data_IF_252620819168
#
_entry.id   IF_252620819168
#
_cell.length_a   1.000
_cell.length_b   1.000
_cell.length_c   1.000
_cell.angle_alpha   90.00
_cell.angle_beta   90.00
_cell.angle_gamma   90.00
#
_symmetry.space_group_name_H-M   'P 1'
#
loop_
_entity.id
_entity.type
_entity.pdbx_description
1 polymer ?
#
# COMPACT_ATOMS: atom_id res chain seq x y z
N UNK A 1 -29.38 -13.21 -17.39
CA UNK A 1 -29.38 -11.79 -16.77
C UNK A 1 -28.30 -10.92 -17.47
N UNK A 2 -28.23 -10.27 -18.26
CA UNK A 2 -27.16 -9.45 -18.74
C UNK A 2 -26.74 -8.87 -17.56
N UNK A 3 -25.65 -8.51 -16.76
CA UNK A 3 -25.27 -7.47 -16.08
C UNK A 3 -25.06 -6.11 -16.50
N UNK A 4 -25.77 -4.84 -15.95
CA UNK A 4 -25.75 -3.82 -16.67
C UNK A 4 -24.65 -2.82 -16.93
N UNK A 5 -23.38 -3.73 -15.84
CA UNK A 5 -21.99 -2.98 -16.60
C UNK A 5 -21.10 -3.57 -17.29
N UNK A 6 -19.99 -2.28 -17.52
CA UNK A 6 -18.95 -3.20 -18.61
C UNK A 6 -18.09 -3.37 -17.90
N UNK A 7 -17.62 -2.75 -16.80
CA UNK A 7 -15.95 -2.28 -15.91
C UNK A 7 -16.42 -2.12 -14.55
N UNK A 8 -15.73 -2.50 -13.97
CA UNK A 8 -16.05 -2.26 -12.45
C UNK A 8 -14.42 -1.65 -11.97
N UNK A 9 -14.10 -0.49 -11.29
CA UNK A 9 -13.24 -0.83 -10.26
C UNK A 9 -13.55 -0.74 -8.69
N UNK A 10 -12.79 -1.53 -8.19
CA UNK A 10 -12.34 -2.17 -6.93
C UNK A 10 -11.91 -1.11 -5.87
N UNK A 11 -11.93 -0.89 -4.86
CA UNK A 11 -10.96 -0.53 -3.33
C UNK A 11 -10.38 -1.97 -3.29
N UNK A 12 -9.24 -1.54 -2.74
CA UNK A 12 -8.48 -2.98 -2.08
C UNK A 12 -8.57 -3.48 -0.43
N UNK A 13 -8.60 -2.00 -0.21
CA UNK A 13 -8.08 -2.32 1.50
C UNK A 13 -9.72 -2.26 2.54
N UNK A 14 -10.34 -3.35 2.73
CA UNK A 14 -11.27 -3.47 3.67
C UNK A 14 -12.72 -3.53 2.65
N UNK A 15 -12.12 -4.20 1.61
CA UNK A 15 -13.10 -4.07 0.31
C UNK A 15 -13.04 -5.50 0.05
N UNK A 16 -11.69 -5.83 -0.98
CA UNK A 16 -11.58 -6.73 -1.10
C UNK A 16 -10.43 -8.07 -0.29
N UNK A 17 -10.22 -7.06 1.03
CA UNK A 17 -8.96 -7.69 2.00
C UNK A 17 -9.09 -7.24 3.13
N UNK A 18 -9.40 -8.07 3.91
CA UNK A 18 -9.25 -7.64 5.73
C UNK A 18 -7.94 -7.36 5.79
N UNK A 19 -7.18 -6.22 6.18
CA UNK A 19 -5.70 -5.33 6.75
C UNK A 19 -5.59 -6.16 8.06
N UNK A 20 -6.47 -6.67 8.78
CA UNK A 20 -5.63 -6.96 10.28
C UNK A 20 -5.64 -6.08 11.08
N UNK A 21 -4.93 -6.32 12.14
CA UNK A 21 -4.42 -5.45 12.96
C UNK A 21 -3.35 -4.74 12.49
N UNK A 22 -3.50 -3.26 11.73
CA UNK A 22 -2.52 -2.29 11.14
C UNK A 22 -2.00 -1.80 12.70
N UNK A 23 -1.04 -2.16 12.85
CA UNK A 23 0.46 -1.35 14.15
C UNK A 23 1.11 -1.54 13.25
N UNK A 24 2.29 -0.31 13.93
CA UNK A 24 3.28 0.15 13.25
C UNK A 24 4.42 -1.07 14.25
N UNK A 25 4.56 -1.10 15.33
CA UNK A 25 5.35 -1.53 16.40
C UNK A 25 5.55 -3.00 15.55
N UNK A 26 5.34 -3.89 15.48
CA UNK A 26 5.88 -5.20 15.14
C UNK A 26 6.82 -4.92 14.03
N UNK A 27 6.53 -3.84 12.67
CA UNK A 27 6.92 -3.72 11.58
C UNK A 27 8.20 -3.24 11.67
N UNK A 28 8.22 -1.99 12.43
CA UNK A 28 9.28 -0.96 13.08
C UNK A 28 10.24 -2.16 13.98
N UNK A 29 9.77 -2.68 14.55
CA UNK A 29 11.05 -3.57 15.65
C UNK A 29 11.45 -4.70 14.18
N UNK A 30 10.83 -4.92 13.41
CA UNK A 30 11.70 -5.96 12.87
C UNK A 30 12.86 -5.18 11.56
N UNK A 31 12.15 -3.90 11.27
CA UNK A 31 13.02 -2.70 10.37
C UNK A 31 14.70 -2.63 11.14
N UNK A 32 14.32 -2.32 12.65
CA UNK A 32 15.38 -2.46 13.77
C UNK A 32 16.21 -3.71 14.27
N UNK A 33 15.64 -4.76 14.00
CA UNK A 33 16.53 -6.25 14.29
C UNK A 33 17.37 -6.42 12.92
N UNK A 34 16.80 -6.21 11.93
CA UNK A 34 17.61 -5.89 10.65
C UNK A 34 19.01 -5.17 10.66
N UNK A 35 18.71 -3.95 11.04
CA UNK A 35 19.21 -2.51 11.69
C UNK A 35 20.66 -3.32 11.72
N UNK A 36 20.03 -4.12 12.64
CA UNK A 36 21.29 -4.70 14.04
C UNK A 36 22.07 -5.91 13.51
N UNK A 37 21.60 -6.81 12.62
CA UNK A 37 21.78 -7.79 11.40
C UNK A 37 22.98 -7.17 10.92
N UNK A 38 22.83 -6.01 10.31
CA UNK A 38 23.72 -5.32 9.66
C UNK A 38 24.89 -4.77 10.44
N UNK A 39 25.03 -4.64 11.94
CA UNK A 39 25.83 -4.07 12.61
C UNK A 39 25.69 -2.63 12.30
N UNK A 40 24.67 -2.06 12.39
CA UNK A 40 24.15 -0.27 12.24
C UNK A 40 23.85 -0.11 13.80
N UNK A 41 24.20 0.71 14.27
CA UNK A 41 23.26 1.06 15.77
C UNK A 41 22.03 1.45 15.31
N UNK A 42 21.10 1.39 16.25
CA UNK A 42 19.76 2.04 16.47
C UNK A 42 19.84 3.00 17.82
N UNK A 43 18.60 3.55 17.30
CA UNK A 43 18.31 4.56 18.54
C UNK A 43 17.42 3.99 19.53
N UNK A 44 16.61 4.43 20.99
CA UNK A 44 16.11 4.36 21.33
C UNK A 44 14.68 3.67 20.71
N UNK A 45 14.28 2.76 20.57
CA UNK A 45 12.66 2.42 19.97
C UNK A 45 11.79 3.04 20.03
N UNK A 46 11.66 3.10 21.42
CA UNK A 46 10.05 4.11 22.11
C UNK A 46 10.28 5.34 21.21
N UNK A 47 10.83 5.83 21.34
CA UNK A 47 11.36 7.49 20.81
C UNK A 47 11.45 7.47 19.53
N UNK A 48 11.64 6.26 18.81
CA UNK A 48 11.91 6.15 16.88
C UNK A 48 10.44 6.00 16.78
N UNK A 49 9.59 5.00 17.48
CA UNK A 49 7.79 4.61 17.18
C UNK A 49 7.29 6.00 17.60
N UNK A 50 8.22 6.64 18.48
CA UNK A 50 6.53 7.87 18.90
C UNK A 50 7.22 9.02 17.60
N UNK A 51 8.09 8.97 17.21
CA UNK A 51 8.57 10.17 16.58
C UNK A 51 7.72 9.97 14.80
N UNK A 52 7.82 8.37 15.20
CA UNK A 52 7.22 7.45 13.65
C UNK A 52 5.81 8.22 13.50
N UNK A 53 5.28 7.85 14.47
CA UNK A 53 3.52 8.23 14.74
C UNK A 53 3.05 9.92 14.56
N UNK A 54 4.40 10.65 15.29
CA UNK A 54 4.26 11.91 15.58
C UNK A 54 3.94 12.50 13.54
N UNK A 55 5.05 11.67 12.84
CA UNK A 55 5.06 12.09 11.38
C UNK A 55 4.02 11.69 10.82
N UNK A 56 4.13 10.51 10.30
CA UNK A 56 2.85 9.54 10.07
C UNK A 56 1.85 10.30 9.84
N UNK A 57 0.98 10.77 11.28
CA UNK A 57 0.07 11.58 11.59
C UNK A 57 -0.27 13.35 10.67
N UNK A 58 1.08 14.00 11.11
CA UNK A 58 1.23 15.04 10.13
C UNK A 58 0.98 15.00 8.66
N UNK A 59 1.80 13.51 7.98
CA UNK A 59 1.69 13.46 6.26
C UNK A 59 0.53 13.13 6.25
N UNK A 60 0.02 11.81 6.75
CA UNK A 60 -1.75 11.35 6.61
C UNK A 60 -3.07 12.98 6.57
N UNK A 61 -2.43 13.71 7.41
CA UNK A 61 -3.95 15.30 7.40
C UNK A 61 -3.27 16.00 6.50
N UNK A 62 -2.23 16.49 6.00
CA UNK A 62 -1.68 17.13 4.68
C UNK A 62 -2.29 16.24 3.64
N UNK A 63 -2.25 14.85 3.77
CA UNK A 63 -2.34 14.14 2.53
C UNK A 63 -3.92 14.35 2.48
N UNK A 64 -4.80 14.34 3.26
CA UNK A 64 -6.26 14.47 3.73
C UNK A 64 -6.71 16.22 2.54
N UNK A 65 -6.34 16.59 3.35
CA UNK A 65 -6.40 18.43 2.58
C UNK A 65 -5.84 18.80 1.20
N UNK A 66 -4.46 18.08 0.97
CA UNK A 66 -4.31 17.74 -0.48
C UNK A 66 -4.49 17.29 -1.72
N UNK A 67 -5.20 15.99 -1.32
CA UNK A 67 -5.16 14.63 -1.74
C UNK A 67 -3.54 14.04 -2.49
N UNK A 68 -2.76 14.66 -2.26
CA UNK A 68 -1.74 14.00 -2.52
C UNK A 68 -1.50 13.03 -1.57
N UNK A 69 -0.95 11.86 -1.85
CA UNK A 69 -0.31 10.63 -1.18
C UNK A 69 0.52 11.00 0.04
N UNK A 70 0.56 10.25 1.12
CA UNK A 70 1.54 10.29 1.91
C UNK A 70 2.15 8.96 1.67
N UNK A 71 3.59 8.99 1.64
CA UNK A 71 4.42 8.29 1.71
C UNK A 71 5.05 7.36 2.60
N UNK A 72 4.89 6.55 3.90
CA UNK A 72 5.72 5.95 4.94
C UNK A 72 7.09 5.60 4.56
N UNK A 73 7.28 5.56 3.05
CA UNK A 73 9.00 5.76 2.66
C UNK A 73 9.72 6.57 3.43
N UNK A 74 9.04 8.17 3.29
CA UNK A 74 9.48 9.32 3.91
C UNK A 74 9.40 9.55 5.47
N UNK A 75 8.71 8.76 5.79
CA UNK A 75 8.37 8.40 7.74
C UNK A 75 9.79 7.92 7.66
N UNK A 76 10.70 6.97 6.91
CA UNK A 76 11.18 5.65 7.26
C UNK A 76 12.82 6.67 7.23
N UNK A 77 12.97 6.80 6.30
CA UNK A 77 13.59 8.22 5.80
C UNK A 77 14.16 9.38 6.65
N UNK A 78 13.00 10.09 6.97
CA UNK A 78 13.07 11.20 7.79
C UNK A 78 13.68 10.32 9.79
N UNK A 79 13.04 9.26 9.94
CA UNK A 79 13.63 8.56 11.26
C UNK A 79 15.51 8.40 11.04
N UNK A 80 15.44 7.68 10.00
CA UNK A 80 16.59 7.41 9.86
C UNK A 80 17.76 8.69 9.88
N UNK A 81 17.48 9.57 9.39
CA UNK A 81 18.13 11.02 9.09
C UNK A 81 18.24 12.15 10.54
N UNK A 82 16.79 11.53 11.32
CA UNK A 82 16.67 12.39 12.29
C UNK A 82 17.74 11.70 13.53
N UNK A 83 17.43 10.62 13.69
CA UNK A 83 18.12 9.93 14.72
C UNK A 83 19.28 9.32 14.24
N UNK A 84 20.30 10.12 13.26
CA UNK A 84 21.60 9.82 12.78
C UNK A 84 21.99 8.07 12.25
N UNK A 85 20.81 7.42 12.20
CA UNK A 85 21.06 6.16 11.73
C UNK A 85 21.99 6.02 10.41
N UNK A 86 23.55 5.39 10.70
CA UNK A 86 24.37 5.05 9.41
C UNK A 86 23.80 4.38 8.23
N UNK A 87 23.17 4.34 8.08
CA UNK A 87 22.15 2.99 6.67
C UNK A 87 22.81 3.03 5.55
N UNK A 88 23.30 4.09 5.34
CA UNK A 88 23.56 4.55 3.50
C UNK A 88 25.08 3.24 3.48
N UNK A 89 25.25 2.56 2.36
CA UNK A 89 26.48 1.71 2.12
C UNK A 89 26.01 0.49 2.13
N UNK A 90 25.24 0.12 3.43
CA UNK A 90 25.05 -1.41 4.37
C UNK A 90 23.62 -2.26 4.11
N UNK A 91 22.67 -1.01 3.41
CA UNK A 91 21.68 -1.17 3.37
C UNK A 91 20.65 -0.40 2.33
N UNK A 92 19.73 -0.86 1.83
CA UNK A 92 18.93 -0.05 1.06
C UNK A 92 18.06 0.25 1.86
N UNK A 93 17.05 1.60 1.41
CA UNK A 93 15.82 2.01 2.12
C UNK A 93 14.60 0.89 1.27
N UNK A 94 15.15 0.48 0.18
CA UNK A 94 14.39 -0.61 -0.35
C UNK A 94 14.02 -1.71 0.50
N UNK A 95 15.25 -2.41 0.60
CA UNK A 95 15.51 -3.41 1.59
C UNK A 95 14.45 -3.35 3.43
N UNK A 96 15.09 -2.08 3.66
CA UNK A 96 14.44 -1.92 4.92
C UNK A 96 12.97 -1.85 4.98
N UNK A 97 11.98 -0.79 3.43
CA UNK A 97 10.88 -1.33 3.32
C UNK A 97 10.07 -2.61 3.27
N UNK A 98 10.98 -3.29 2.29
CA UNK A 98 10.30 -4.81 2.55
C UNK A 98 10.61 -5.39 3.73
N UNK A 99 11.00 -5.19 4.63
CA UNK A 99 11.68 -6.01 6.04
C UNK A 99 10.32 -5.27 6.33
N UNK A 100 9.66 -4.17 6.31
CA UNK A 100 8.54 -3.56 7.38
C UNK A 100 7.09 -4.05 6.46
N UNK A 101 6.57 -4.09 5.26
CA UNK A 101 5.95 -4.81 4.85
C UNK A 101 5.99 -6.25 4.67
N UNK A 102 6.61 -6.54 4.89
CA UNK A 102 6.74 -8.41 5.00
C UNK A 102 5.79 -8.63 6.60
N UNK A 103 6.18 -7.83 7.29
CA UNK A 103 5.56 -7.88 8.85
C UNK A 103 4.05 -7.53 8.65
N UNK A 104 3.55 -6.69 7.52
CA UNK A 104 2.57 -5.70 7.61
C UNK A 104 1.63 -6.31 6.58
N UNK A 105 2.08 -7.37 5.99
CA UNK A 105 0.96 -8.33 5.48
C UNK A 105 1.11 -10.02 6.05
N UNK A 106 1.80 -10.23 6.92
CA UNK A 106 1.12 -11.48 7.95
C UNK A 106 -0.26 -11.65 8.23
N UNK A 107 -1.17 -10.83 8.51
CA UNK A 107 -2.02 -10.83 9.11
C UNK A 107 -3.27 -10.35 7.82
N UNK A 108 -2.76 -10.51 6.71
CA UNK A 108 -4.07 -9.74 5.55
C UNK A 108 -4.76 -11.25 5.19
N UNK A 109 -6.04 -10.96 5.28
CA UNK A 109 -6.54 -11.97 4.45
C UNK A 109 -7.86 -11.44 3.41
N UNK A 110 -7.89 -12.20 2.28
CA UNK A 110 -9.07 -12.03 1.92
C UNK A 110 -10.22 -12.50 2.31
N UNK A 111 -11.24 -11.47 1.77
CA UNK A 111 -12.90 -11.77 2.48
C UNK A 111 -12.94 -12.96 1.90
N UNK A 112 -13.55 -14.03 2.47
CA UNK A 112 -14.34 -15.37 2.21
C UNK A 112 -15.10 -15.25 0.23
N UNK A 113 -15.86 -14.19 0.37
CA UNK A 113 -16.50 -13.92 -0.66
C UNK A 113 -16.13 -12.83 -1.88
N UNK A 114 -14.52 -12.74 -2.17
CA UNK A 114 -13.99 -11.69 -2.78
C UNK A 114 -14.13 -12.68 -4.22
N UNK A 115 -13.40 -14.20 -3.83
CA UNK A 115 -13.07 -14.84 -5.21
C UNK A 115 -14.74 -15.56 -5.65
N UNK A 116 -15.42 -15.72 -5.57
CA UNK A 116 -16.26 -16.46 -5.85
C UNK A 116 -17.45 -15.00 -6.40
N UNK A 117 -17.17 -13.88 -6.29
CA UNK A 117 -17.77 -12.74 -6.70
C UNK A 117 -17.33 -12.26 -7.67
N UNK A 118 -15.87 -12.21 -8.21
CA UNK A 118 -15.09 -11.90 -8.74
C UNK A 118 -14.99 -13.06 -10.11
N UNK A 119 -14.64 -14.21 -10.16
CA UNK A 119 -15.31 -15.33 -10.98
C UNK A 119 -16.28 -15.28 -11.82
N UNK A 120 -17.60 -14.43 -11.04
CA UNK A 120 -19.34 -14.36 -11.27
C UNK A 120 -19.06 -13.44 -12.11
N UNK A 121 -18.35 -12.09 -11.92
CA UNK A 121 -18.28 -10.92 -12.64
C UNK A 121 -17.23 -11.40 -14.10
N UNK A 122 -16.22 -12.05 -13.75
CA UNK A 122 -15.20 -12.68 -15.11
C UNK A 122 -15.89 -13.49 -16.07
N UNK A 123 -16.75 -14.46 -15.52
CA UNK A 123 -17.47 -15.13 -16.81
C UNK A 123 -19.04 -14.32 -16.93
N UNK A 124 -19.08 -13.32 -16.73
CA UNK A 124 -19.40 -12.27 -17.44
C UNK A 124 -19.61 -11.36 -18.26
N UNK A 125 -18.05 -11.02 -18.54
CA UNK A 125 -16.99 -10.48 -19.52
C UNK A 125 -17.00 -9.26 -19.14
N UNK A 126 -17.25 -8.86 -17.40
CA UNK A 126 -17.14 -7.88 -16.65
C UNK A 126 -15.37 -7.30 -16.52
N UNK A 127 -15.06 -6.36 -17.39
CA UNK A 127 -13.72 -5.68 -16.99
C UNK A 127 -13.55 -5.40 -15.56
N UNK A 128 -12.23 -5.55 -15.08
CA UNK A 128 -11.66 -5.32 -13.66
C UNK A 128 -10.45 -4.42 -13.07
N UNK A 129 -10.75 -3.50 -12.52
CA UNK A 129 -9.56 -2.95 -12.07
C UNK A 129 -9.24 -2.42 -10.79
N UNK A 130 -8.18 -2.35 -10.08
CA UNK A 130 -7.71 -2.03 -8.67
C UNK A 130 -7.90 -0.49 -8.77
N UNK A 131 -8.17 0.36 -7.76
CA UNK A 131 -8.15 1.80 -7.49
C UNK A 131 -7.94 1.99 -6.18
N UNK A 132 -6.58 1.74 -5.32
CA UNK A 132 -6.68 1.61 -3.74
C UNK A 132 -5.70 2.93 -3.59
N UNK A 133 -6.06 3.78 -2.35
CA UNK A 133 -5.65 4.63 -1.76
C UNK A 133 -4.28 3.69 -0.44
N UNK A 134 -3.45 3.84 -0.90
CA UNK A 134 -1.81 3.20 -0.29
C UNK A 134 -0.61 4.22 -0.22
N UNK A 135 -0.53 4.60 1.43
CA UNK A 135 0.89 4.94 1.98
C UNK A 135 2.20 4.20 0.95
N UNK A 136 1.73 2.94 1.02
CA UNK A 136 2.99 1.93 0.76
C UNK A 136 3.14 2.06 -1.07
N UNK A 137 4.37 1.76 -1.44
CA UNK A 137 5.28 2.20 -2.27
C UNK A 137 4.08 0.91 -3.30
N UNK A 138 4.08 1.43 -4.70
CA UNK A 138 4.09 0.44 -5.57
C UNK A 138 4.02 -0.92 -6.02
N UNK A 139 5.69 -0.89 -5.88
CA UNK A 139 5.96 -2.43 -5.57
C UNK A 139 5.53 -3.66 -4.80
N UNK A 140 5.30 -2.83 -3.67
CA UNK A 140 4.76 -3.79 -2.26
C UNK A 140 3.53 -4.14 -2.62
N UNK A 141 2.87 -2.92 -3.12
CA UNK A 141 1.45 -3.92 -3.37
C UNK A 141 1.22 -4.58 -4.86
N UNK A 142 1.72 -4.23 -5.89
CA UNK A 142 2.19 -5.31 -6.45
C UNK A 142 2.82 -7.32 -6.38
N UNK A 143 3.24 -6.84 -4.86
CA UNK A 143 3.84 -8.15 -4.25
C UNK A 143 2.49 -8.76 -3.22
N UNK A 144 1.74 -8.02 -2.92
CA UNK A 144 0.53 -8.11 -1.91
C UNK A 144 -0.48 -8.75 -3.29
N UNK A 145 -0.96 -7.80 -4.54
CA UNK A 145 -1.43 -8.43 -5.22
C UNK A 145 -1.43 -9.75 -6.09
N UNK A 146 -0.25 -9.89 -6.32
CA UNK A 146 0.55 -11.47 -6.63
C UNK A 146 0.11 -12.42 -5.61
N UNK A 147 0.69 -12.52 -4.30
CA UNK A 147 0.31 -12.99 -3.25
C UNK A 147 -0.96 -13.89 -2.46
N UNK A 148 -1.48 -12.66 -3.02
CA UNK A 148 -3.22 -12.84 -2.86
C UNK A 148 -3.82 -14.01 -3.67
N UNK A 149 -3.03 -14.21 -4.95
CA UNK A 149 -3.83 -14.92 -6.18
C UNK A 149 -4.55 -14.42 -6.94
N UNK A 150 -5.18 -12.84 -6.59
CA UNK A 150 -6.63 -11.99 -7.23
C UNK A 150 -5.99 -11.58 -8.40
N UNK A 151 -4.46 -10.97 -8.84
CA UNK A 151 -4.22 -10.38 -9.91
C UNK A 151 -4.77 -11.10 -11.36
N UNK A 152 -4.95 -12.02 -11.68
CA UNK A 152 -5.62 -12.50 -12.51
C UNK A 152 -6.60 -11.96 -12.82
N UNK A 153 -7.80 -11.51 -11.84
CA UNK A 153 -8.90 -11.31 -12.67
C UNK A 153 -9.17 -9.95 -12.55
N UNK A 154 -7.59 -9.02 -12.62
CA UNK A 154 -7.91 -7.60 -12.98
C UNK A 154 -6.73 -6.89 -14.05
N UNK A 155 -7.30 -6.41 -14.95
CA UNK A 155 -6.87 -5.95 -16.13
C UNK A 155 -5.93 -4.57 -15.86
N UNK A 156 -5.83 -3.74 -14.81
CA UNK A 156 -4.73 -3.15 -14.05
C UNK A 156 -5.34 -3.00 -12.42
N UNK A 157 -3.91 -2.08 -11.93
CA UNK A 157 -4.40 -1.44 -10.38
C UNK A 157 -3.57 -0.62 -10.69
N UNK A 158 -4.50 0.49 -10.17
CA UNK A 158 -3.68 2.26 -9.89
C UNK A 158 -3.93 2.68 -8.49
N UNK A 159 -2.48 2.97 -8.01
CA UNK A 159 -2.03 2.56 -6.47
C UNK A 159 -1.98 4.57 -6.64
N UNK A 160 -2.56 5.16 -5.50
CA UNK A 160 -2.26 6.20 -5.22
C UNK A 160 -0.76 6.58 -5.06
N UNK A 161 -0.33 5.82 -4.46
CA UNK A 161 1.22 5.96 -4.24
C UNK A 161 2.14 6.32 -5.72
N UNK A 162 1.31 5.98 -6.66
CA UNK A 162 2.08 5.93 -8.14
C UNK A 162 1.56 6.27 -9.12
N UNK A 163 0.44 7.64 -8.17
CA UNK A 163 0.22 8.74 -9.15
C UNK A 163 -0.32 9.91 -8.47
N UNK A 164 -0.33 11.29 -8.99
CA UNK A 164 -0.28 12.40 -8.41
C UNK A 164 -1.52 12.86 -7.21
N UNK A 165 -2.00 12.22 -7.28
CA UNK A 165 -3.49 12.43 -6.47
C UNK A 165 -3.81 10.97 -5.94
N UNK A 166 -4.51 11.08 -4.97
CA UNK A 166 -5.49 10.05 -4.38
C UNK A 166 -6.96 10.17 -4.41
N UNK A 167 -7.66 9.06 -4.38
CA UNK A 167 -9.50 9.01 -4.12
C UNK A 167 -9.34 10.52 -3.06
N UNK A 168 -10.64 11.25 -3.17
CA UNK A 168 -11.25 11.00 -3.79
C UNK A 168 -11.02 12.62 -5.56
N UNK A 169 -10.17 12.82 -5.64
CA UNK A 169 -9.43 13.40 -6.25
C UNK A 169 -9.81 12.89 -8.00
N UNK A 170 -10.49 13.51 -9.05
CA UNK A 170 -11.57 12.96 -10.01
C UNK A 170 -10.17 12.21 -10.96
N UNK A 171 -9.04 12.62 -11.03
CA UNK A 171 -7.77 12.60 -12.12
C UNK A 171 -7.16 10.78 -11.80
N UNK A 172 -7.43 10.04 -10.58
CA UNK A 172 -7.61 8.72 -10.38
C UNK A 172 -7.99 7.89 -11.09
N UNK A 173 -10.25 8.28 -10.84
CA UNK A 173 -10.75 8.00 -11.64
C UNK A 173 -10.66 8.02 -13.12
N UNK A 174 -10.27 9.25 -13.53
CA UNK A 174 -10.20 9.51 -15.01
C UNK A 174 -8.83 8.56 -15.63
N UNK A 175 -7.71 8.58 -14.60
CA UNK A 175 -6.77 7.33 -15.41
C UNK A 175 -7.34 5.90 -15.39
N UNK A 176 -8.49 5.62 -14.33
CA UNK A 176 -8.89 4.35 -14.60
C UNK A 176 -10.07 4.27 -15.41
N UNK A 177 -10.79 4.70 -15.95
CA UNK A 177 -11.93 4.86 -16.87
C UNK A 177 -10.72 5.13 -18.49
N UNK A 178 -9.41 5.35 -18.80
CA UNK A 178 -8.65 5.37 -19.68
C UNK A 178 -8.45 3.84 -20.15
N UNK A 179 -7.86 3.95 -18.58
CA UNK A 179 -7.50 1.92 -18.47
C UNK A 179 -8.89 0.72 -19.22
N UNK A 180 -9.68 1.41 -18.42
CA UNK A 180 -11.28 0.32 -19.57
C UNK A 180 -11.06 1.00 -20.48
N UNK A 181 -10.35 1.84 -21.73
CA UNK A 181 -10.83 2.11 -22.92
C UNK A 181 -12.74 2.78 -22.63
N UNK A 182 -12.84 2.87 -22.11
CA UNK A 182 -14.57 3.51 -21.82
C UNK A 182 -14.17 4.80 -22.58
N UNK A 183 -15.12 4.94 -23.20
CA UNK A 183 -15.60 6.79 -23.68
C UNK A 183 -16.45 7.24 -22.75
N UNK A 184 -16.08 8.47 -22.30
CA UNK A 184 -17.18 8.87 -21.28
C UNK A 184 -18.44 9.40 -21.55
#
# INVERSE_FOLDING_TARGET
>A
MEFPFKAIGFDWAHTLMDLGEEGDRRPLEKVFAHLKTKQIAVPDFEACLEKSRELFRSMIDLSRTTHREAHYEDVLKYLLFYFKVPWGGRVSLRELLQVYYEEVYQEREIFPEVVDVLEQLSQWGVSMGIISNTTNQVFMKELELEGSGLKKYFDFAIYSSGVPFRKPHPSIFQLAISHFQLQP
#
